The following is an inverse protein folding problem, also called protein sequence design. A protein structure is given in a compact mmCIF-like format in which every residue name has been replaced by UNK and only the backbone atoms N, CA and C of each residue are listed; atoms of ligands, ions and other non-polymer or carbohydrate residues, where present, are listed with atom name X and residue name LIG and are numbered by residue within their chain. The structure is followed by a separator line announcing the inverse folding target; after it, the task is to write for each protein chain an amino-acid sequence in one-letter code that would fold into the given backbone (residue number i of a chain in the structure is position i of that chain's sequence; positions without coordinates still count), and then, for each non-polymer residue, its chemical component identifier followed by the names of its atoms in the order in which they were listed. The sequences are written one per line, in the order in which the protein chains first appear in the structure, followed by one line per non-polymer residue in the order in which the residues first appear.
data_IF_681666001562
#
_entry.id   IF_681666001562
#
_cell.length_a   1.000
_cell.length_b   1.000
_cell.length_c   1.000
_cell.angle_alpha   90.00
_cell.angle_beta   90.00
_cell.angle_gamma   90.00
#
_symmetry.space_group_name_H-M   'P 1'
#
loop_
_entity.id
_entity.type
_entity.pdbx_description
1 polymer ?
#
# COMPACT_ATOMS: atom_id res chain seq x y z
N UNK A 1 -1.78 22.89 -18.63
CA UNK A 1 -1.36 22.22 -17.79
C UNK A 1 -2.74 21.57 -16.81
N UNK A 2 -3.33 20.30 -17.44
CA UNK A 2 -4.64 19.79 -16.24
C UNK A 2 -3.70 19.66 -14.89
N UNK A 3 -4.63 19.32 -13.73
CA UNK A 3 -4.17 18.61 -12.53
C UNK A 3 -3.95 17.44 -12.60
N UNK A 4 -4.07 16.50 -13.37
CA UNK A 4 -3.06 15.31 -13.74
C UNK A 4 -1.99 15.52 -14.10
N UNK A 5 -1.65 16.35 -15.34
CA UNK A 5 -0.47 16.74 -15.38
C UNK A 5 0.42 17.10 -14.57
N UNK A 6 0.03 17.75 -13.83
CA UNK A 6 0.73 18.52 -12.43
C UNK A 6 1.35 17.35 -11.49
N UNK A 7 0.03 16.30 -11.15
CA UNK A 7 0.34 15.16 -10.11
C UNK A 7 1.25 14.36 -10.77
N UNK A 8 1.65 14.25 -11.96
CA UNK A 8 2.12 13.09 -12.57
C UNK A 8 3.71 13.78 -12.54
N UNK A 9 3.94 15.64 -12.67
CA UNK A 9 4.82 16.18 -12.75
C UNK A 9 5.90 15.79 -11.22
N UNK A 10 5.07 15.86 -10.51
CA UNK A 10 5.39 15.78 -9.54
C UNK A 10 5.51 14.47 -8.61
N UNK A 11 5.06 13.47 -8.99
CA UNK A 11 5.25 12.28 -8.92
C UNK A 11 6.88 11.69 -9.47
N UNK A 12 7.26 12.19 -10.76
CA UNK A 12 8.63 11.98 -11.19
C UNK A 12 9.39 13.25 -10.60
N UNK A 13 9.22 14.08 -10.22
CA UNK A 13 10.06 14.94 -9.27
C UNK A 13 10.53 14.80 -8.00
N UNK A 14 9.93 13.66 -7.88
CA UNK A 14 9.41 12.78 -5.91
C UNK A 14 10.63 12.03 -6.25
N UNK A 15 10.95 11.65 -8.16
CA UNK A 15 11.99 10.53 -8.59
C UNK A 15 11.22 9.21 -8.35
N UNK A 16 10.23 8.98 -8.36
CA UNK A 16 9.14 8.14 -9.35
C UNK A 16 9.57 7.82 -10.61
N UNK A 17 9.91 6.64 -11.24
CA UNK A 17 10.66 6.17 -12.53
C UNK A 17 9.11 5.52 -13.15
N UNK A 18 9.24 5.05 -14.05
CA UNK A 18 9.05 4.14 -15.19
C UNK A 18 9.79 2.60 -14.90
N UNK A 19 9.15 1.65 -14.32
CA UNK A 19 9.31 0.18 -13.65
C UNK A 19 9.48 0.34 -12.32
N UNK A 20 9.20 1.14 -11.44
CA UNK A 20 9.26 1.17 -10.25
C UNK A 20 8.18 0.45 -10.11
N UNK A 21 8.40 -0.08 -8.72
CA UNK A 21 7.28 -0.91 -8.05
C UNK A 21 6.69 -0.31 -6.36
N UNK A 22 6.06 0.97 -6.52
CA UNK A 22 5.59 1.59 -5.52
C UNK A 22 4.33 1.57 -4.70
N UNK A 23 4.82 1.18 -3.50
CA UNK A 23 3.55 1.12 -2.20
C UNK A 23 3.05 3.00 -1.79
N UNK A 24 1.85 2.95 -2.20
CA UNK A 24 1.44 4.51 -2.11
C UNK A 24 0.40 4.08 -0.42
N UNK A 25 1.18 4.99 0.37
CA UNK A 25 0.19 5.48 1.49
C UNK A 25 -0.51 7.05 1.18
N UNK A 26 -1.91 7.43 1.20
CA UNK A 26 -2.65 8.63 0.71
C UNK A 26 -3.74 8.63 1.67
N UNK A 27 -3.99 10.02 1.69
CA UNK A 27 -4.95 11.08 2.16
C UNK A 27 -5.12 11.66 0.76
N UNK A 28 -6.70 12.00 0.41
CA UNK A 28 -7.19 12.13 -0.62
C UNK A 28 -7.86 13.77 0.00
N UNK A 29 -8.31 13.76 0.88
CA UNK A 29 -8.15 15.22 2.00
C UNK A 29 -7.17 15.90 1.97
N UNK A 30 -5.79 15.79 2.26
CA UNK A 30 -4.34 16.03 2.54
C UNK A 30 -3.86 16.43 1.09
N UNK A 31 -4.41 15.38 -0.11
CA UNK A 31 -3.71 15.85 -2.03
C UNK A 31 -4.54 16.74 -1.89
N UNK A 32 -6.10 17.47 -1.41
CA UNK A 32 -6.68 18.86 -1.99
C UNK A 32 -7.10 18.22 -3.15
N UNK A 33 -7.40 17.84 -3.92
CA UNK A 33 -7.55 17.96 -5.57
C UNK A 33 -8.96 17.74 -5.83
N UNK A 34 -8.80 18.12 -7.29
CA UNK A 34 -10.40 18.11 -7.56
C UNK A 34 -10.63 16.84 -8.89
N UNK A 35 -9.41 15.37 -8.47
CA UNK A 35 -9.30 14.70 -9.29
C UNK A 35 -10.50 13.33 -8.58
N UNK A 36 -10.64 12.64 -9.63
CA UNK A 36 -11.27 11.45 -8.58
C UNK A 36 -10.40 10.40 -8.52
N UNK A 37 -11.14 9.45 -7.33
CA UNK A 37 -9.66 8.73 -6.99
C UNK A 37 -9.62 7.67 -8.24
N UNK A 38 -9.92 7.39 -9.25
CA UNK A 38 -9.99 6.95 -10.33
C UNK A 38 -9.07 7.69 -11.17
N UNK A 39 -9.06 8.67 -11.24
CA UNK A 39 -7.79 9.94 -12.05
C UNK A 39 -6.93 9.63 -11.07
N UNK A 40 -7.22 9.81 -9.79
CA UNK A 40 -5.37 9.90 -9.16
C UNK A 40 -4.37 8.47 -8.92
N UNK A 41 -5.51 6.93 -9.23
CA UNK A 41 -4.87 5.82 -9.09
C UNK A 41 -4.90 5.98 -10.27
N UNK A 42 -5.36 6.25 -11.99
CA UNK A 42 -4.38 6.03 -12.95
C UNK A 42 -3.05 6.98 -13.00
N UNK A 43 -3.17 8.43 -12.69
CA UNK A 43 -1.86 8.91 -12.53
C UNK A 43 -0.82 8.37 -12.03
N UNK A 44 -1.25 7.84 -10.68
CA UNK A 44 -0.02 7.29 -10.14
C UNK A 44 0.38 5.69 -10.59
N UNK A 45 -0.36 5.20 -11.31
CA UNK A 45 -0.36 3.89 -12.70
C UNK A 45 0.33 4.26 -13.59
N UNK A 46 -0.03 5.66 -14.28
CA UNK A 46 1.25 6.24 -15.72
C UNK A 46 2.29 6.11 -15.08
N UNK A 47 2.44 6.80 -13.68
CA UNK A 47 3.83 7.51 -13.30
C UNK A 47 4.71 6.43 -13.32
N UNK A 48 4.19 4.96 -12.77
CA UNK A 48 5.06 4.02 -13.03
C UNK A 48 5.34 3.22 -14.08
N UNK A 49 4.63 3.32 -14.91
CA UNK A 49 4.28 3.01 -16.38
C UNK A 49 4.05 0.97 -16.59
N UNK A 50 3.91 1.00 -17.57
CA UNK A 50 3.43 -0.35 -18.05
C UNK A 50 4.39 -1.82 -17.25
N UNK A 51 5.91 -1.14 -17.22
CA UNK A 51 6.58 -2.14 -16.31
C UNK A 51 6.71 -2.31 -14.76
N UNK A 52 6.02 -0.60 -14.41
CA UNK A 52 5.54 -0.57 -12.91
C UNK A 52 4.48 -1.14 -12.35
N UNK A 53 4.63 -1.48 -10.95
CA UNK A 53 3.81 -2.04 -10.10
C UNK A 53 3.08 -1.35 -9.04
N UNK A 54 2.01 -0.76 -9.48
CA UNK A 54 1.30 0.27 -8.02
C UNK A 54 0.82 -0.66 -6.89
N UNK A 55 1.10 -0.59 -5.79
CA UNK A 55 0.80 -1.15 -4.58
C UNK A 55 -0.08 -0.26 -3.54
N UNK A 56 -1.38 -0.72 -2.91
CA UNK A 56 -1.66 0.06 -2.01
C UNK A 56 -2.13 -0.99 -0.76
N UNK A 57 -2.13 -0.29 0.56
CA UNK A 57 -2.67 -1.29 1.83
C UNK A 57 -4.25 -1.74 1.74
N UNK A 58 -4.68 -2.58 1.98
CA UNK A 58 -6.06 -3.01 2.00
C UNK A 58 -6.81 -3.56 3.45
N UNK A 59 -6.45 -3.14 4.23
CA UNK A 59 -6.52 -3.16 5.48
C UNK A 59 -7.66 -3.71 5.76
N UNK A 60 -8.23 -4.99 6.72
CA UNK A 60 -9.66 -5.37 6.88
C UNK A 60 -9.88 -5.78 8.23
N UNK A 61 -9.09 -4.76 9.30
CA UNK A 61 -8.86 -4.91 10.62
C UNK A 61 -10.14 -4.76 11.51
N UNK A 62 -11.42 -3.83 11.04
CA UNK A 62 -12.56 -3.28 11.33
C UNK A 62 -13.70 -4.56 10.82
N UNK A 63 -13.15 -5.18 9.80
CA UNK A 63 -13.72 -6.11 9.55
C UNK A 63 -14.15 -7.70 9.30
N UNK A 64 -12.10 -8.05 9.76
CA UNK A 64 -12.04 -9.24 10.71
C UNK A 64 -11.92 -9.28 11.73
N UNK A 65 -12.93 -9.69 12.65
CA UNK A 65 -12.43 -9.88 14.12
C UNK A 65 -12.55 -11.12 14.45
N UNK A 66 -12.79 -10.88 15.89
CA UNK A 66 -13.21 -12.83 16.70
C UNK A 66 -14.53 -13.05 16.86
N UNK A 67 -15.57 -12.49 16.23
CA UNK A 67 -17.08 -12.44 15.48
C UNK A 67 -16.90 -12.71 14.30
N UNK A 68 -15.85 -12.04 13.52
CA UNK A 68 -15.69 -12.30 11.75
C UNK A 68 -14.74 -12.92 11.25
N UNK A 69 -14.95 -13.68 11.56
CA UNK A 69 -13.21 -14.27 11.55
C UNK A 69 -12.45 -14.68 9.62
N UNK A 70 -13.87 -14.75 8.61
CA UNK A 70 -13.50 -15.02 7.69
C UNK A 70 -13.27 -13.56 7.08
N UNK A 71 -11.82 -13.89 6.37
CA UNK A 71 -11.43 -12.86 4.97
C UNK A 71 -11.40 -13.44 3.89
N UNK A 72 -12.19 -13.12 2.90
CA UNK A 72 -12.05 -12.89 1.58
C UNK A 72 -11.98 -12.29 0.56
N UNK A 73 -10.47 -11.99 -0.57
CA UNK A 73 -9.88 -11.26 -0.73
C UNK A 73 -10.75 -10.47 -1.95
N UNK A 74 -11.81 -10.97 -2.59
CA UNK A 74 -12.77 -10.43 -3.67
C UNK A 74 -14.00 -9.65 -3.10
N UNK A 75 -14.66 -10.07 -1.63
CA UNK A 75 -15.58 -9.93 -0.60
C UNK A 75 -15.58 -8.72 0.52
N UNK A 76 -14.24 -8.83 1.00
CA UNK A 76 -14.15 -8.25 2.04
C UNK A 76 -13.46 -6.77 1.85
N UNK A 77 -14.47 -5.62 2.06
CA UNK A 77 -14.04 -4.26 2.21
C UNK A 77 -13.02 -3.58 2.40
N UNK A 78 -11.86 -3.00 2.36
CA UNK A 78 -10.85 -2.52 2.93
C UNK A 78 -11.81 -1.63 3.92
N UNK A 79 -10.43 -0.94 4.95
CA UNK A 79 -11.56 0.06 5.88
C UNK A 79 -10.58 1.35 6.42
N UNK A 80 -9.45 1.38 5.35
CA UNK A 80 -8.47 2.30 5.49
C UNK A 80 -8.55 3.08 3.83
N UNK A 81 -9.23 3.65 4.25
CA UNK A 81 -8.90 5.47 3.08
C UNK A 81 -10.24 4.98 1.88
N UNK A 82 -10.28 6.44 1.05
CA UNK A 82 -10.90 6.29 -0.43
C UNK A 82 -10.24 5.72 -1.72
N UNK A 83 -8.73 5.56 -1.74
CA UNK A 83 -7.75 4.77 -2.53
C UNK A 83 -7.88 3.61 -2.53
N UNK A 84 -7.63 3.15 -1.68
CA UNK A 84 -7.73 1.82 -1.08
C UNK A 84 -8.99 0.88 -1.65
N UNK A 85 -10.38 1.72 -0.61
CA UNK A 85 -11.15 1.33 -1.24
C UNK A 85 -11.98 0.70 -2.56
N UNK A 86 -11.68 1.93 -4.00
CA UNK A 86 -11.67 2.22 -5.01
C UNK A 86 -11.03 1.00 -5.85
N UNK A 87 -9.35 1.34 -5.32
CA UNK A 87 -8.26 0.50 -6.33
C UNK A 87 -8.75 -1.03 -6.17
N UNK A 88 -9.03 -1.42 -5.20
CA UNK A 88 -8.96 -3.17 -4.95
C UNK A 88 -10.28 -3.67 -5.73
N UNK A 89 -10.96 -3.07 -6.27
CA UNK A 89 -12.12 -3.56 -7.39
C UNK A 89 -11.75 -3.43 -8.73
N UNK A 90 -10.49 -2.55 -8.79
CA UNK A 90 -10.38 -2.29 -10.39
C UNK A 90 -10.16 -3.26 -11.36
N UNK A 91 -10.28 -3.27 -12.76
CA UNK A 91 -9.89 -4.63 -13.54
C UNK A 91 -8.24 -4.79 -13.28
N UNK A 92 -7.78 -5.85 -13.60
CA UNK A 92 -6.17 -6.03 -13.17
C UNK A 92 -5.55 -6.05 -11.34
N UNK A 93 -6.03 -5.64 -10.98
CA UNK A 93 -5.80 -5.46 -9.30
C UNK A 93 -5.83 -6.83 -8.93
N UNK A 94 -4.85 -7.44 -8.30
CA UNK A 94 -4.40 -8.58 -6.65
C UNK A 94 -4.17 -8.48 -5.93
N UNK A 95 -5.15 -9.04 -4.84
CA UNK A 95 -4.64 -9.36 -3.59
C UNK A 95 -4.55 -10.22 -2.98
N UNK A 96 -3.56 -9.74 -1.97
CA UNK A 96 -2.42 -10.64 -0.91
C UNK A 96 -3.48 -11.21 -0.09
N UNK A 97 -3.73 -12.37 0.57
CA UNK A 97 -4.34 -13.00 1.58
C UNK A 97 -3.85 -12.98 2.66
N UNK A 98 -4.16 -11.90 3.36
CA UNK A 98 -3.63 -11.84 4.72
C UNK A 98 -4.72 -11.24 5.61
N UNK A 99 -5.71 -11.61 6.76
CA UNK A 99 -7.18 -11.51 7.11
C UNK A 99 -7.49 -10.07 7.51
N UNK A 100 -6.10 -9.11 7.78
CA UNK A 100 -6.17 -7.79 8.55
C UNK A 100 -5.24 -6.95 7.86
N UNK A 101 -4.50 -7.33 7.25
CA UNK A 101 -2.77 -6.40 6.50
C UNK A 101 -3.24 -6.81 5.31
N UNK A 102 -4.20 -7.79 4.41
CA UNK A 102 -4.00 -7.48 2.77
C UNK A 102 -3.34 -6.20 2.24
N UNK A 103 -2.72 -6.43 1.19
CA UNK A 103 -2.02 -5.29 -0.23
C UNK A 103 -2.76 -5.82 -1.27
N UNK A 104 -3.29 -4.99 -2.10
CA UNK A 104 -3.50 -4.84 -3.53
C UNK A 104 -2.24 -4.29 -4.37
N UNK A 105 -2.29 -5.05 -5.56
CA UNK A 105 -1.46 -4.48 -6.25
C UNK A 105 -1.79 -4.62 -7.42
N UNK A 106 -0.98 -3.94 -8.39
CA UNK A 106 -1.70 -4.06 -10.39
C UNK A 106 -0.12 -3.95 -10.98
N UNK A 107 0.31 -4.41 -12.22
CA UNK A 107 1.44 -4.22 -12.38
C UNK A 107 2.35 -5.57 -12.65
N UNK A 108 2.97 -4.90 -13.40
CA UNK A 108 4.19 -6.57 -13.54
C UNK A 108 4.73 -7.27 -12.81
N UNK A 109 4.81 -6.75 -11.41
CA UNK A 109 5.37 -7.66 -10.36
C UNK A 109 3.77 -7.76 -9.49
N UNK A 110 2.92 -7.67 -9.12
CA UNK A 110 1.27 -7.62 -8.59
C UNK A 110 1.19 -9.73 -8.38
N UNK A 111 1.42 -10.13 -8.80
CA UNK A 111 1.33 -11.68 -8.60
C UNK A 111 2.68 -12.07 -7.33
N UNK A 112 3.73 -11.76 -7.95
CA UNK A 112 5.12 -12.19 -7.03
C UNK A 112 4.87 -11.47 -6.17
N UNK A 113 4.20 -10.35 -5.63
CA UNK A 113 4.52 -9.72 -4.62
C UNK A 113 3.29 -10.10 -3.41
N UNK A 114 2.13 -10.49 -4.08
CA UNK A 114 0.60 -11.02 -3.52
C UNK A 114 0.72 -12.13 -3.10
N UNK A 115 1.18 -12.84 -3.58
CA UNK A 115 1.00 -14.53 -3.73
C UNK A 115 1.08 -15.32 -2.49
N UNK A 116 2.12 -15.00 -2.02
CA UNK A 116 3.01 -15.69 -0.67
C UNK A 116 2.25 -15.24 0.90
N UNK A 117 1.40 -14.58 1.00
CA UNK A 117 0.94 -13.57 2.13
C UNK A 117 0.44 -14.75 3.17
N UNK A 118 -0.15 -15.39 2.48
CA UNK A 118 -0.66 -16.49 3.80
C UNK A 118 0.06 -17.32 4.26
N UNK A 119 1.51 -17.28 3.66
CA UNK A 119 2.30 -18.48 4.17
C UNK A 119 3.02 -18.01 5.52
N UNK A 120 2.93 -16.42 6.08
CA UNK A 120 3.15 -15.70 7.06
C UNK A 120 2.36 -16.05 8.17
N UNK A 121 2.92 -16.22 9.62
CA UNK A 121 1.81 -16.64 11.13
C UNK A 121 2.12 -14.75 11.61
N UNK A 122 2.14 -13.97 10.43
CA UNK A 122 2.21 -12.39 11.37
C UNK A 122 1.71 -11.51 10.06
N UNK A 123 1.18 -10.37 9.90
CA UNK A 123 1.09 -9.40 8.97
C UNK A 123 1.78 -8.61 8.01
N UNK A 124 3.31 -8.83 8.37
CA UNK A 124 4.68 -8.54 8.13
C UNK A 124 5.57 -9.58 7.82
N UNK A 125 5.37 -10.53 7.79
CA UNK A 125 6.18 -11.99 7.88
C UNK A 125 7.52 -11.43 6.23
N UNK A 126 8.10 -12.84 6.10
CA UNK A 126 9.13 -12.43 5.03
C UNK A 126 8.17 -12.72 3.41
N UNK A 127 7.17 -12.85 3.95
CA UNK A 127 6.40 -13.12 2.11
C UNK A 127 5.27 -12.36 1.87
N UNK A 128 5.27 -11.19 2.64
CA UNK A 128 4.21 -10.27 2.72
C UNK A 128 4.63 -9.52 1.67
N UNK A 129 3.56 -8.42 1.29
CA UNK A 129 4.00 -7.89 0.65
C UNK A 129 4.63 -6.53 0.49
N UNK A 130 4.64 -5.80 2.14
CA UNK A 130 5.69 -5.18 2.81
C UNK A 130 7.15 -5.39 2.58
N UNK A 131 7.47 -6.89 3.08
CA UNK A 131 8.96 -7.51 3.45
C UNK A 131 9.49 -7.53 1.47
N UNK A 132 8.27 -8.17 0.97
CA UNK A 132 9.04 -8.52 -1.01
C UNK A 132 9.01 -7.40 -1.38
N UNK A 133 8.33 -6.07 -0.99
CA UNK A 133 8.46 -4.40 -1.76
C UNK A 133 10.15 -4.43 -1.66
N UNK A 134 10.70 -4.27 -0.45
CA UNK A 134 11.72 -4.32 -0.38
C UNK A 134 12.78 -5.32 -0.87
N UNK A 135 12.69 -6.38 -1.13
CA UNK A 135 13.65 -7.53 -1.56
C UNK A 135 13.52 -7.27 -3.30
N UNK A 136 12.47 -6.60 -3.69
CA UNK A 136 12.23 -5.81 -5.00
C UNK A 136 13.09 -4.37 -5.72
N UNK A 137 13.56 -3.66 -4.41
CA UNK A 137 14.13 -2.53 -4.32
C UNK A 137 13.12 -1.89 -4.75
N UNK A 138 11.46 -2.14 -4.30
CA UNK A 138 10.69 -1.04 -4.16
C UNK A 138 10.17 0.06 -3.09
N UNK A 139 9.39 1.39 -3.67
CA UNK A 139 9.47 2.51 -2.73
C UNK A 139 8.53 2.85 -2.02
N UNK A 140 8.54 3.39 -1.32
CA UNK A 140 6.99 3.96 -0.31
C UNK A 140 6.77 5.43 -0.95
N UNK A 141 5.81 5.45 -1.39
CA UNK A 141 5.08 6.91 -1.54
C UNK A 141 4.20 7.24 -0.68
N UNK A 142 3.69 8.63 0.13
CA UNK A 142 3.09 9.22 0.86
C UNK A 142 2.61 10.55 0.52
N UNK A 143 0.88 10.35 0.57
CA UNK A 143 0.43 11.50 0.37
C UNK A 143 0.25 12.13 0.96
N UNK A 144 0.51 13.62 1.40
CA UNK A 144 -0.58 13.68 2.60
C UNK A 144 0.14 14.16 4.15
N UNK A 145 -0.30 14.66 5.17
CA UNK A 145 0.14 15.04 6.36
C UNK A 145 -0.07 13.82 6.84
N UNK A 146 0.29 12.73 6.91
CA UNK A 146 0.65 11.58 7.95
C UNK A 146 1.59 11.51 9.01
N UNK A 147 0.95 11.74 9.96
CA UNK A 147 2.38 11.87 11.06
C UNK A 147 2.89 10.72 10.57
N UNK A 148 3.94 10.82 10.54
CA UNK A 148 5.30 10.02 10.27
C UNK A 148 5.10 8.84 10.00
N UNK A 149 4.22 8.40 9.00
CA UNK A 149 3.87 6.94 8.73
C UNK A 149 5.07 5.96 7.87
N UNK A 150 6.21 7.15 7.04
CA UNK A 150 7.28 6.47 7.12
C UNK A 150 8.33 6.03 7.98
N UNK A 151 8.39 6.67 8.79
CA UNK A 151 9.01 6.19 10.26
C UNK A 151 8.07 4.97 11.17
N UNK A 152 6.58 5.51 11.16
CA UNK A 152 6.18 4.28 11.63
C UNK A 152 6.16 2.75 10.68
N UNK A 153 5.88 2.90 9.61
CA UNK A 153 6.09 1.64 8.96
C UNK A 153 7.31 1.36 8.82
N UNK A 154 8.72 1.73 8.67
CA UNK A 154 10.01 1.73 8.75
C UNK A 154 10.32 0.99 9.80
N UNK A 155 9.82 1.46 10.80
CA UNK A 155 10.14 1.10 11.95
C UNK A 155 9.77 -0.32 12.39
N UNK A 156 8.21 0.17 12.12
CA UNK A 156 7.34 -1.25 12.18
C UNK A 156 7.85 -2.71 11.69
N UNK A 157 8.17 -2.17 10.15
CA UNK A 157 8.82 -3.46 9.69
C UNK A 157 10.80 -4.09 10.02
N UNK A 158 11.39 -2.96 10.80
CA UNK A 158 12.10 -2.96 11.47
C UNK A 158 12.41 -4.05 12.28
N UNK A 159 11.45 -3.53 13.60
CA UNK A 159 10.95 -4.47 14.89
C UNK A 159 10.35 -5.42 14.38
N UNK A 160 9.54 -5.88 13.69
CA UNK A 160 8.77 -7.04 13.48
C UNK A 160 9.73 -8.04 12.65
N UNK A 161 11.02 -7.09 12.10
CA UNK A 161 11.72 -7.96 11.58
C UNK A 161 13.26 -8.63 12.36
N UNK A 162 13.35 -7.71 13.34
CA UNK A 162 14.75 -8.47 14.54
C UNK A 162 13.64 -8.93 15.57
N UNK A 163 12.71 -8.94 16.02
CA UNK A 163 11.66 -9.07 16.91
C UNK A 163 10.47 -9.40 16.46
N UNK A 164 10.36 -11.04 16.81
CA UNK A 164 8.96 -10.96 16.22
C UNK A 164 7.57 -10.99 17.10
N UNK A 165 8.15 -10.02 18.05
CA UNK A 165 6.92 -10.21 19.37
C UNK A 165 6.75 -8.83 19.96
N UNK A 166 7.49 -7.70 18.73
CA UNK A 166 7.61 -6.64 19.57
C UNK A 166 6.36 -5.71 19.46
N UNK A 167 6.33 -5.15 20.76
CA UNK A 167 4.93 -4.08 21.38
C UNK A 167 5.48 -2.45 21.51
N UNK A 168 5.63 -1.43 20.72
CA UNK A 168 6.16 -0.06 20.27
C UNK A 168 5.27 0.65 21.63
N UNK A 169 5.18 0.87 22.25
CA UNK A 169 4.59 1.69 22.88
C UNK A 169 4.93 3.31 23.17
N UNK A 170 5.75 3.38 23.25
CA UNK A 170 6.86 4.71 22.93
C UNK A 170 7.13 5.04 21.52
N UNK A 171 6.05 5.56 20.82
CA UNK A 171 6.80 6.39 19.52
C UNK A 171 7.09 7.70 19.21
N UNK A 172 6.87 8.64 20.29
CA UNK A 172 7.08 9.98 20.46
C UNK A 172 8.44 10.25 20.47
N UNK A 173 9.05 9.35 20.20
CA UNK A 173 10.98 9.83 19.36
C UNK A 173 10.66 9.69 18.91
N UNK A 174 10.35 9.38 17.46
CA UNK A 174 9.95 9.27 16.12
C UNK A 174 9.00 10.06 15.37
N UNK A 175 8.34 11.15 15.77
CA UNK A 175 7.45 12.13 15.45
C UNK A 175 8.52 13.26 15.72
#
# INVERSE_FOLDING_TARGET
MTEKDQLLHDLKALGVKEGDAVLVHSSMKALGTKLTPEEVIDALQESVGEKGTLLMPALTYENVSGEHRVFDSGSTPPCIGLLPTVFWKQPGVERSLHPTHSVCARGALAHRLTVGHQMDDTAVGPHSPFMQLAVVGGKLLFIGDIIDARALLAVGLMEMRINPYAFVTDISKWI
#
